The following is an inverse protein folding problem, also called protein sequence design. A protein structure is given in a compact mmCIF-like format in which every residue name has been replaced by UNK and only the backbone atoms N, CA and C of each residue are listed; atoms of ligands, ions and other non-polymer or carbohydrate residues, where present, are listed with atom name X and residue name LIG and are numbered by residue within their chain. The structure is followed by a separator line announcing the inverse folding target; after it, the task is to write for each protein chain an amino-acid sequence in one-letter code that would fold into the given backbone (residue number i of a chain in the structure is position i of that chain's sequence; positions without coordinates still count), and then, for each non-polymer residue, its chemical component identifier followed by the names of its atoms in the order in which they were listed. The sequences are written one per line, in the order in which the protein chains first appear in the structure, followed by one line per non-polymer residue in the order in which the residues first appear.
data_IF_772324946092
#
_entry.id   IF_772324946092
#
_cell.length_a   1.000
_cell.length_b   1.000
_cell.length_c   1.000
_cell.angle_alpha   90.00
_cell.angle_beta   90.00
_cell.angle_gamma   90.00
#
_symmetry.space_group_name_H-M   'P 1'
#
loop_
_entity.id
_entity.type
_entity.pdbx_description
1 polymer ?
#
# COMPACT_ATOMS: atom_id res chain seq x y z
N UNK A 1 1.08 14.17 -15.07
CA UNK A 1 2.02 14.48 -15.18
C UNK A 1 2.72 13.74 -14.46
N UNK A 2 3.50 12.45 -15.15
CA UNK A 2 4.57 11.77 -14.37
C UNK A 2 5.38 12.33 -12.60
N UNK A 3 4.61 11.92 -11.37
CA UNK A 3 5.38 12.16 -10.77
C UNK A 3 6.89 12.52 -10.72
N UNK A 4 7.87 12.95 -10.02
CA UNK A 4 9.33 13.02 -9.82
C UNK A 4 9.12 12.08 -9.01
N UNK A 5 10.47 11.68 -8.82
CA UNK A 5 11.17 10.47 -7.96
C UNK A 5 10.98 11.04 -6.38
N UNK A 6 11.26 12.35 -6.11
CA UNK A 6 11.13 12.88 -4.98
C UNK A 6 9.69 13.20 -4.37
N UNK A 7 8.81 13.00 -5.46
CA UNK A 7 7.11 13.27 -4.79
C UNK A 7 6.33 11.81 -4.93
N UNK A 8 7.49 10.77 -5.61
CA UNK A 8 6.91 9.46 -4.73
C UNK A 8 7.34 8.83 -3.50
N UNK A 9 8.36 9.09 -3.46
CA UNK A 9 9.11 9.46 -1.99
C UNK A 9 8.70 9.86 -0.88
N UNK A 10 7.95 10.47 -1.12
CA UNK A 10 6.91 11.72 -0.43
C UNK A 10 5.93 11.10 0.52
N UNK A 11 5.39 10.37 -1.19
CA UNK A 11 4.12 9.69 -0.60
C UNK A 11 4.07 8.30 -0.17
N UNK A 12 5.41 7.64 -0.05
CA UNK A 12 5.76 6.44 0.48
C UNK A 12 5.93 6.80 2.10
N UNK A 13 6.79 8.24 2.24
CA UNK A 13 6.54 8.46 3.75
C UNK A 13 4.95 8.74 4.59
N UNK A 14 4.37 9.03 4.06
CA UNK A 14 3.44 9.41 4.11
C UNK A 14 2.47 8.44 4.19
N UNK A 15 2.82 7.27 3.01
CA UNK A 15 1.92 6.21 4.08
C UNK A 15 2.40 5.12 5.20
N UNK A 16 3.87 5.71 4.91
CA UNK A 16 4.22 4.79 6.86
C UNK A 16 3.82 5.25 7.73
N UNK A 17 3.65 6.82 7.73
CA UNK A 17 2.18 7.00 8.91
C UNK A 17 0.90 6.43 9.39
N UNK A 18 0.39 5.87 8.44
CA UNK A 18 -0.80 4.85 8.29
C UNK A 18 -0.65 3.28 8.48
N UNK A 19 0.61 2.86 8.45
CA UNK A 19 0.63 2.08 8.44
C UNK A 19 -0.09 0.70 9.41
N UNK A 20 0.13 0.92 10.51
CA UNK A 20 -0.89 0.62 11.31
C UNK A 20 -2.39 0.70 11.05
N UNK A 21 -2.90 1.30 10.31
CA UNK A 21 -4.32 1.70 9.82
C UNK A 21 -4.38 0.64 8.35
N UNK A 22 -3.45 0.58 7.63
CA UNK A 22 -3.45 0.08 6.57
C UNK A 22 -3.45 -2.07 7.33
N UNK A 23 -2.54 -2.29 7.88
CA UNK A 23 -2.46 -3.08 8.64
C UNK A 23 -3.63 -3.92 9.49
N UNK A 24 -4.59 -3.10 10.13
CA UNK A 24 -5.83 -2.66 10.70
C UNK A 24 -6.94 -3.69 9.31
N UNK A 25 -6.60 -3.68 8.13
CA UNK A 25 -6.96 -3.87 7.13
C UNK A 25 -6.72 -5.16 6.80
N UNK A 26 -5.72 -5.95 7.02
CA UNK A 26 -5.18 -6.88 6.99
C UNK A 26 -5.59 -8.20 7.73
N UNK A 27 -5.43 -7.07 9.21
CA UNK A 27 -6.03 -7.71 10.40
C UNK A 27 -7.06 -8.12 9.86
N UNK A 28 -8.36 -7.83 10.32
CA UNK A 28 -9.75 -7.30 9.63
C UNK A 28 -10.00 -8.69 8.99
N UNK A 29 -9.30 -8.64 8.03
CA UNK A 29 -10.14 -10.26 6.93
C UNK A 29 -9.04 -11.06 7.48
N UNK A 30 -8.56 -11.37 8.90
CA UNK A 30 -7.65 -12.58 9.50
C UNK A 30 -6.59 -13.13 8.01
N UNK A 31 -6.12 -12.33 7.26
CA UNK A 31 -5.05 -12.74 6.59
C UNK A 31 -3.85 -12.21 6.92
N UNK A 32 -2.71 -13.13 7.26
CA UNK A 32 -1.31 -12.86 7.15
C UNK A 32 -0.38 -12.36 5.87
N UNK A 33 0.39 -11.61 6.30
CA UNK A 33 0.66 -10.86 4.73
C UNK A 33 1.25 -12.10 3.60
N UNK A 34 2.07 -13.30 4.06
CA UNK A 34 2.42 -14.33 3.76
C UNK A 34 0.75 -14.63 2.88
N UNK A 35 0.05 -14.90 3.65
CA UNK A 35 -1.19 -15.38 2.82
C UNK A 35 -1.96 -14.29 1.43
N UNK A 36 -1.84 -13.32 1.96
CA UNK A 36 -2.17 -12.45 0.55
C UNK A 36 -1.19 -12.00 0.12
N UNK A 37 0.36 -12.47 0.32
CA UNK A 37 1.25 -12.83 -0.70
C UNK A 37 0.99 -13.66 -2.05
N UNK A 38 0.94 -14.90 -1.33
CA UNK A 38 0.16 -15.78 -2.23
C UNK A 38 -0.81 -15.23 -3.42
N UNK A 39 -1.77 -15.11 -2.46
CA UNK A 39 -2.96 -14.08 -3.25
C UNK A 39 -3.20 -13.61 -4.38
N UNK A 40 -2.15 -12.27 -4.36
CA UNK A 40 -1.55 -11.16 -5.31
C UNK A 40 -0.47 -11.92 -6.09
N UNK A 41 -0.03 -12.97 -5.62
CA UNK A 41 1.22 -13.18 -6.56
C UNK A 41 2.45 -12.32 -6.58
N UNK A 42 2.40 -11.92 -5.31
CA UNK A 42 3.79 -10.86 -4.64
C UNK A 42 4.15 -12.08 -3.94
N UNK A 43 5.54 -11.04 -3.49
CA UNK A 43 6.14 -11.61 -1.94
C UNK A 43 5.58 -11.08 -0.72
N UNK A 44 6.02 -11.82 0.21
CA UNK A 44 5.55 -11.01 1.50
C UNK A 44 6.30 -9.65 1.90
N UNK A 45 7.33 -9.89 1.37
CA UNK A 45 8.23 -9.14 1.25
C UNK A 45 7.96 -7.58 1.06
N UNK A 46 7.14 -7.57 -0.60
CA UNK A 46 6.77 -6.58 -1.14
C UNK A 46 5.56 -5.80 -0.85
N UNK A 47 4.84 -6.54 0.20
CA UNK A 47 3.43 -6.47 0.84
C UNK A 47 4.09 -5.51 2.23
N UNK A 48 4.87 -5.69 2.62
CA UNK A 48 5.65 -4.90 4.05
C UNK A 48 6.10 -3.98 3.45
N UNK A 49 7.14 -3.70 2.66
CA UNK A 49 7.68 -2.76 1.89
C UNK A 49 6.76 -1.74 1.08
N UNK A 50 5.33 -2.25 0.68
CA UNK A 50 4.41 -1.20 0.34
C UNK A 50 3.97 -0.76 1.49
N UNK A 51 3.56 -1.12 2.75
CA UNK A 51 2.93 -0.86 3.73
C UNK A 51 3.57 0.02 4.63
N UNK A 52 5.31 -0.43 4.69
CA UNK A 52 6.31 1.26 5.49
C UNK A 52 6.45 1.74 4.21
N UNK A 53 5.91 2.27 3.17
CA UNK A 53 6.06 3.26 2.23
C UNK A 53 7.67 3.02 1.26
N UNK A 54 8.27 2.03 1.38
CA UNK A 54 9.73 2.06 1.25
C UNK A 54 9.04 1.58 -0.61
N UNK A 55 8.13 1.25 -1.01
CA UNK A 55 7.85 0.31 -2.37
C UNK A 55 6.39 0.97 -3.02
N UNK A 56 5.71 1.27 -3.89
CA UNK A 56 4.45 1.38 -4.42
C UNK A 56 4.41 0.03 -5.67
N UNK A 57 3.62 -0.62 -4.64
CA UNK A 57 3.10 -2.11 -5.31
C UNK A 57 1.68 -1.86 -5.61
N UNK A 58 1.34 -1.68 -6.96
CA UNK A 58 -0.07 -1.31 -7.60
C UNK A 58 -1.13 -2.55 -7.04
N UNK A 59 -0.48 -3.97 -7.15
CA UNK A 59 -1.71 -5.07 -6.90
C UNK A 59 -2.11 -4.51 -4.98
N UNK A 60 -1.14 -3.95 -4.40
CA UNK A 60 -1.34 -4.41 -2.88
C UNK A 60 -2.05 -3.07 -2.37
N UNK A 61 -2.09 -1.73 -3.40
CA UNK A 61 -2.63 -0.89 -2.97
C UNK A 61 -3.67 -0.89 -3.67
N UNK A 62 -4.57 -1.54 -4.63
CA UNK A 62 -5.25 -1.86 -5.27
C UNK A 62 -6.61 -2.86 -4.23
N UNK A 63 -5.99 -3.74 -3.83
CA UNK A 63 -6.27 -4.75 -2.99
C UNK A 63 -6.93 -4.05 -1.67
N UNK A 64 -6.21 -3.46 -0.68
CA UNK A 64 -6.09 -2.05 -0.01
C UNK A 64 -7.79 -1.55 -0.16
N UNK A 65 -7.54 -1.07 -1.29
CA UNK A 65 -8.35 -0.10 -2.08
C UNK A 65 -10.30 -0.83 -1.40
N UNK A 66 -9.89 -2.31 -2.20
CA UNK A 66 -11.36 -3.13 -2.56
C UNK A 66 -11.46 -3.09 -1.26
N UNK A 67 -10.92 -3.40 -0.31
CA UNK A 67 -11.13 -4.14 1.30
C UNK A 67 -11.20 -3.10 2.13
N UNK A 68 -10.88 -1.77 1.67
CA UNK A 68 -11.96 -0.59 2.85
C UNK A 68 -10.97 0.16 3.15
N UNK A 69 -9.38 -0.12 2.65
CA UNK A 69 -8.19 1.28 2.79
C UNK A 69 -9.03 2.61 2.84
N UNK A 70 -8.97 3.72 3.48
CA UNK A 70 -9.12 4.96 3.02
C UNK A 70 -8.40 5.32 2.08
N UNK A 71 -8.48 6.08 0.75
CA UNK A 71 -7.60 6.69 -0.08
C UNK A 71 -6.21 7.93 0.53
N UNK A 72 -6.89 8.08 1.24
CA UNK A 72 -5.97 9.09 2.67
C UNK A 72 -4.87 8.08 2.79
N UNK A 73 -5.14 7.02 3.06
CA UNK A 73 -4.12 5.75 3.71
C UNK A 73 -3.48 5.45 2.84
N UNK A 74 -3.60 5.04 1.29
CA UNK A 74 -2.68 5.00 0.30
C UNK A 74 -2.19 5.26 -0.46
N UNK A 75 -2.02 6.67 -0.51
CA UNK A 75 -1.25 7.57 -0.56
C UNK A 75 -0.41 7.49 -2.30
N UNK A 76 -1.23 7.02 -2.94
CA UNK A 76 -1.13 6.06 -4.14
C UNK A 76 -0.33 7.11 -4.97
N UNK A 77 0.95 6.97 -5.97
CA UNK A 77 0.88 7.78 -6.65
C UNK A 77 0.34 8.12 -7.83
N UNK A 78 -0.62 6.76 -8.51
CA UNK A 78 -1.45 6.84 -9.42
C UNK A 78 -2.89 8.04 -9.62
N UNK A 79 -3.05 8.46 -8.14
CA UNK A 79 -4.44 9.34 -7.68
C UNK A 79 -3.81 10.25 -7.61
N UNK A 80 -2.78 10.85 -7.46
CA UNK A 80 -2.48 12.35 -7.47
C UNK A 80 -1.78 13.06 -8.88
N UNK A 81 -2.22 12.29 -9.98
CA UNK A 81 -2.08 13.11 -11.25
C UNK A 81 -3.42 13.30 -11.87
N UNK A 82 -4.48 14.30 -10.70
CA UNK A 82 -5.80 14.52 -11.30
C UNK A 82 -5.75 16.14 -10.86
#
# INVERSE_FOLDING_TARGET
MSLTFAQKMALGAERAKYRRRLQEVLDAQGLTGAALARDLGVSSEAIYRTLSGKIHSPKVLDWLREHGAAEEYLCDPRTTDR
#
